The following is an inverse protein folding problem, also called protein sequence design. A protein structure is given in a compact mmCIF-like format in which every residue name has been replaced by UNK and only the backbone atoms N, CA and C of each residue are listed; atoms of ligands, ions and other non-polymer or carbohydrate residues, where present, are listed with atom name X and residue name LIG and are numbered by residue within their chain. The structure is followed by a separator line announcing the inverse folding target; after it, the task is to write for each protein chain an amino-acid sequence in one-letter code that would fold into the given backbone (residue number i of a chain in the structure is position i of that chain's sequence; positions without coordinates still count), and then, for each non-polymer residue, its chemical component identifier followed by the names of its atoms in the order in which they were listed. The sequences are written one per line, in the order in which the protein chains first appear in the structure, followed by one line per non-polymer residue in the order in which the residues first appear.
data_IF_949198384209
#
_entry.id   IF_949198384209
#
_cell.length_a   1.000
_cell.length_b   1.000
_cell.length_c   1.000
_cell.angle_alpha   90.00
_cell.angle_beta   90.00
_cell.angle_gamma   90.00
#
_symmetry.space_group_name_H-M   'P 1'
#
loop_
_entity.id
_entity.type
_entity.pdbx_description
1 polymer ?
#
# COMPACT_ATOMS: atom_id res chain seq x y z
N UNK A 1 10.30 19.31 -5.07
CA UNK A 1 10.76 19.05 -6.23
C UNK A 1 10.76 17.54 -6.28
N UNK A 2 9.53 16.49 -6.75
CA UNK A 2 10.04 15.25 -6.48
C UNK A 2 10.23 14.73 -8.15
N UNK A 3 11.01 13.54 -8.13
CA UNK A 3 11.52 12.74 -9.37
C UNK A 3 10.44 12.52 -10.42
N UNK A 4 10.68 13.13 -11.63
CA UNK A 4 9.95 12.45 -12.83
C UNK A 4 10.64 10.89 -13.10
N UNK A 5 9.11 9.79 -13.19
CA UNK A 5 9.69 9.14 -13.54
C UNK A 5 9.32 8.55 -14.44
N UNK A 6 10.61 7.60 -15.19
CA UNK A 6 9.80 7.46 -16.99
C UNK A 6 8.72 5.87 -16.40
N UNK A 7 7.49 5.60 -16.39
CA UNK A 7 7.13 4.92 -16.61
C UNK A 7 6.17 4.00 -17.80
N UNK A 8 7.05 4.43 -18.48
CA UNK A 8 7.40 3.34 -20.59
C UNK A 8 8.00 2.13 -20.11
N UNK A 9 6.71 1.17 -20.39
CA UNK A 9 7.49 -0.44 -19.82
C UNK A 9 7.77 -0.86 -21.70
N UNK A 10 8.86 -0.98 -21.95
CA UNK A 10 8.79 -1.54 -23.55
C UNK A 10 8.38 -3.20 -23.27
N UNK A 11 7.97 -3.80 -24.75
CA UNK A 11 7.10 -5.27 -24.32
C UNK A 11 8.59 -6.02 -23.46
N UNK A 12 9.62 -6.21 -24.01
CA UNK A 12 11.23 -6.50 -23.59
C UNK A 12 11.21 -6.53 -22.46
N UNK A 13 11.47 -5.47 -21.82
CA UNK A 13 11.27 -5.34 -20.18
C UNK A 13 10.41 -5.89 -19.43
N UNK A 14 8.61 -6.07 -20.08
CA UNK A 14 7.68 -6.10 -18.66
C UNK A 14 7.47 -7.88 -19.13
N UNK A 15 8.46 -8.35 -20.38
CA UNK A 15 8.52 -9.76 -20.28
C UNK A 15 9.88 -10.30 -18.63
N UNK A 16 11.06 -9.28 -19.02
CA UNK A 16 11.95 -9.46 -17.38
C UNK A 16 11.27 -9.59 -16.43
N UNK A 17 9.94 -8.33 -16.20
CA UNK A 17 9.55 -8.15 -14.90
C UNK A 17 8.67 -9.48 -14.70
N UNK A 18 8.21 -9.65 -15.50
CA UNK A 18 6.71 -11.08 -15.48
C UNK A 18 7.72 -12.63 -15.34
N UNK A 19 8.84 -12.63 -15.15
CA UNK A 19 9.50 -13.44 -14.91
C UNK A 19 10.00 -13.40 -13.47
N UNK A 20 10.19 -12.48 -12.86
CA UNK A 20 10.13 -12.65 -10.99
C UNK A 20 11.60 -12.78 -10.54
N UNK A 21 12.31 -13.37 -11.08
CA UNK A 21 13.80 -13.76 -11.31
C UNK A 21 14.89 -12.33 -10.77
N UNK A 22 14.31 -11.09 -10.84
CA UNK A 22 14.94 -9.69 -11.15
C UNK A 22 13.76 -8.91 -9.96
N UNK A 23 14.53 -7.81 -10.01
CA UNK A 23 13.76 -6.53 -8.98
C UNK A 23 13.25 -6.83 -7.54
N UNK A 24 12.35 -6.16 -7.65
CA UNK A 24 11.45 -5.85 -5.86
C UNK A 24 10.50 -6.79 -5.80
N UNK A 25 10.09 -7.78 -6.81
CA UNK A 25 9.52 -9.29 -6.39
C UNK A 25 10.38 -10.12 -5.20
N UNK A 26 12.09 -10.32 -5.07
CA UNK A 26 12.58 -10.99 -4.46
C UNK A 26 12.82 -10.18 -3.26
N UNK A 27 12.60 -8.93 -3.30
CA UNK A 27 13.38 -8.05 -2.15
C UNK A 27 11.50 -8.08 -0.97
N UNK A 28 10.85 -7.86 -1.65
CA UNK A 28 9.89 -6.83 -1.14
C UNK A 28 8.79 -7.77 -1.24
N UNK A 29 8.65 -8.97 -2.15
CA UNK A 29 7.48 -9.86 -3.36
C UNK A 29 6.59 -8.84 -3.63
N UNK A 30 6.56 -8.07 -4.33
CA UNK A 30 5.80 -6.87 -4.70
C UNK A 30 5.93 -7.36 -6.45
N UNK A 31 5.34 -7.67 -7.36
CA UNK A 31 5.33 -7.99 -8.83
C UNK A 31 5.80 -6.12 -8.94
N UNK A 32 7.12 -6.34 -9.96
CA UNK A 32 7.52 -5.06 -10.19
C UNK A 32 6.43 -3.99 -10.95
N UNK A 33 5.39 -4.82 -11.53
CA UNK A 33 4.20 -3.85 -12.60
C UNK A 33 3.63 -3.36 -11.42
N UNK A 34 3.47 -3.76 -9.95
CA UNK A 34 2.86 -2.49 -9.04
C UNK A 34 3.58 -1.76 -8.54
N UNK A 35 4.83 -1.58 -8.94
CA UNK A 35 5.82 -0.70 -9.07
C UNK A 35 5.76 0.51 -9.96
N UNK A 36 5.47 -0.19 -11.12
CA UNK A 36 5.25 0.75 -12.55
C UNK A 36 3.82 1.26 -11.82
N UNK A 37 2.90 0.78 -11.59
CA UNK A 37 1.35 1.62 -11.64
C UNK A 37 1.55 2.56 -10.34
N UNK A 38 2.52 2.38 -9.03
CA UNK A 38 2.66 3.24 -8.22
C UNK A 38 3.46 4.33 -8.77
N UNK A 39 4.31 4.47 -9.34
CA UNK A 39 4.86 5.43 -10.15
C UNK A 39 4.28 6.43 -11.06
N UNK A 40 3.19 5.43 -11.63
CA UNK A 40 2.51 6.13 -12.89
C UNK A 40 1.29 7.36 -11.92
N UNK A 41 0.56 6.19 -10.86
CA UNK A 41 0.02 7.01 -10.03
C UNK A 41 0.27 8.21 -9.72
N UNK A 42 1.68 8.35 -8.70
CA UNK A 42 2.38 9.23 -8.30
C UNK A 42 2.25 10.63 -9.16
N UNK A 43 3.17 10.04 -10.28
CA UNK A 43 2.86 10.84 -11.72
C UNK A 43 1.88 11.82 -12.35
N UNK A 44 0.99 11.06 -12.25
CA UNK A 44 -0.66 11.70 -12.53
C UNK A 44 -0.84 12.22 -11.64
N UNK A 45 -0.69 12.25 -10.26
CA UNK A 45 -1.42 13.08 -9.37
C UNK A 45 -0.23 14.18 -8.95
N UNK A 46 0.94 14.45 -9.35
CA UNK A 46 1.77 15.52 -9.10
C UNK A 46 1.21 16.51 -10.46
N UNK A 47 1.04 16.16 -11.72
CA UNK A 47 0.00 17.01 -12.77
C UNK A 47 -0.73 17.23 -12.80
N UNK A 48 -1.65 16.54 -11.97
CA UNK A 48 -3.02 17.50 -11.82
C UNK A 48 -3.05 18.66 -10.44
N UNK A 49 -1.53 18.39 -10.27
CA UNK A 49 -1.66 19.39 -8.65
C UNK A 49 -2.59 19.38 -7.64
N UNK A 50 -2.93 20.29 -6.94
CA UNK A 50 -4.06 20.62 -5.67
C UNK A 50 -4.99 20.81 -6.27
N UNK A 51 -6.59 20.57 -6.29
CA UNK A 51 -7.47 20.42 -6.68
C UNK A 51 -7.63 19.86 -8.30
N UNK A 52 -7.30 19.22 -8.60
CA UNK A 52 -7.30 18.90 -10.34
C UNK A 52 -8.31 17.97 -9.90
N UNK A 53 -9.23 17.51 -10.94
CA UNK A 53 -10.16 16.53 -10.94
C UNK A 53 -9.36 15.35 -12.01
N UNK A 54 -9.11 14.65 -11.72
CA UNK A 54 -8.94 12.86 -12.98
C UNK A 54 -10.05 12.50 -13.13
N UNK A 55 -9.91 12.43 -14.65
CA UNK A 55 -10.92 11.52 -15.72
C UNK A 55 -11.47 10.10 -14.86
N UNK A 56 -12.29 9.93 -15.04
CA UNK A 56 -13.26 9.06 -14.67
C UNK A 56 -12.45 7.73 -15.68
N UNK A 57 -12.25 7.98 -16.62
CA UNK A 57 -11.46 7.32 -17.74
C UNK A 57 -10.21 6.57 -17.52
N UNK A 58 -9.17 7.48 -17.00
CA UNK A 58 -8.05 7.66 -16.28
C UNK A 58 -8.37 6.66 -14.90
N UNK A 59 -8.60 6.83 -14.25
CA UNK A 59 -8.80 5.78 -12.94
C UNK A 59 -9.30 4.44 -13.63
N UNK A 60 -10.37 4.24 -14.17
CA UNK A 60 -10.72 3.11 -15.04
C UNK A 60 -9.70 1.90 -15.85
N UNK A 61 -8.67 3.01 -16.45
CA UNK A 61 -7.48 2.37 -17.10
C UNK A 61 -6.25 1.96 -15.86
N UNK A 62 -6.45 2.62 -15.13
CA UNK A 62 -5.16 2.01 -14.16
C UNK A 62 -5.84 0.82 -13.06
N UNK A 63 -7.21 0.88 -12.77
CA UNK A 63 -8.00 -0.38 -11.77
C UNK A 63 -7.96 -1.71 -12.79
N UNK A 64 -8.44 -1.00 -14.83
CA UNK A 64 -7.40 -2.30 -15.19
C UNK A 64 -6.54 -2.92 -15.04
N UNK A 65 -5.50 -2.33 -15.10
CA UNK A 65 -3.73 -2.46 -15.32
C UNK A 65 -3.59 -3.70 -13.72
N UNK A 66 -4.42 -3.03 -12.74
CA UNK A 66 -4.55 -3.65 -11.18
C UNK A 66 -4.37 -4.79 -11.05
N UNK A 67 -5.81 -4.67 -11.86
CA UNK A 67 -6.51 -6.22 -11.92
C UNK A 67 -5.73 -7.00 -12.97
N UNK A 68 -5.52 -6.59 -14.09
CA UNK A 68 -4.62 -7.54 -15.12
C UNK A 68 -3.32 -7.71 -14.99
N UNK A 69 -2.98 -7.52 -13.76
CA UNK A 69 -1.38 -7.77 -12.95
C UNK A 69 -1.40 -9.82 -12.75
N UNK A 70 -1.23 -10.25 -13.78
CA UNK A 70 -1.04 -11.59 -14.14
C UNK A 70 -0.20 -11.93 -12.49
N UNK A 71 -1.17 -13.69 -12.23
CA UNK A 71 -0.90 -14.75 -11.52
C UNK A 71 0.79 -14.96 -12.16
N UNK A 72 2.14 -15.07 -11.87
CA UNK A 72 3.20 -15.49 -11.71
C UNK A 72 3.01 -17.28 -10.83
N UNK A 73 2.49 -18.35 -11.48
CA UNK A 73 2.00 -19.47 -11.05
C UNK A 73 3.55 -20.18 -11.34
N UNK A 74 4.54 -19.99 -10.40
CA UNK A 74 5.45 -20.66 -10.28
C UNK A 74 5.09 -22.17 -9.74
N UNK A 75 5.33 -23.31 -10.31
CA UNK A 75 4.70 -24.43 -10.12
C UNK A 75 6.01 -25.12 -8.94
N UNK A 76 5.05 -24.43 -7.68
CA UNK A 76 5.90 -25.40 -6.67
C UNK A 76 4.55 -25.60 -5.67
N UNK A 77 4.88 -27.33 -5.51
CA UNK A 77 3.80 -27.80 -5.15
C UNK A 77 3.03 -28.23 -3.74
N UNK A 78 3.78 -26.22 -3.16
CA UNK A 78 3.83 -26.56 -0.97
C UNK A 78 2.54 -25.93 -1.34
N UNK A 79 1.50 -26.23 -0.33
CA UNK A 79 0.27 -25.61 -0.44
C UNK A 79 -0.04 -24.24 0.77
N UNK A 80 1.28 -24.37 1.85
CA UNK A 80 1.84 -23.13 2.60
C UNK A 80 2.14 -22.15 1.81
N UNK A 81 3.08 -22.23 1.01
CA UNK A 81 3.63 -21.28 0.20
C UNK A 81 2.74 -20.91 -0.90
N UNK A 82 1.86 -21.57 -1.47
CA UNK A 82 0.73 -20.97 -2.18
C UNK A 82 -0.54 -20.02 -1.46
N UNK A 83 -0.61 -19.58 -0.39
CA UNK A 83 -1.52 -19.49 0.59
C UNK A 83 -0.63 -18.03 1.00
N UNK A 84 0.76 -17.83 1.72
CA UNK A 84 1.46 -17.22 1.31
C UNK A 84 1.85 -16.06 0.17
N UNK A 85 1.99 -16.45 -0.79
CA UNK A 85 1.92 -15.92 -1.84
C UNK A 85 0.70 -15.61 -2.42
N UNK A 86 -0.71 -15.35 -2.29
CA UNK A 86 -1.69 -15.42 -2.14
C UNK A 86 -2.30 -14.03 -1.42
N UNK A 87 -1.74 -14.17 -0.42
CA UNK A 87 -1.73 -13.57 0.87
C UNK A 87 -1.08 -12.00 0.62
N UNK A 88 0.18 -12.40 -0.02
CA UNK A 88 0.94 -11.21 -0.27
C UNK A 88 0.70 -10.00 -1.45
N UNK A 89 0.25 -10.77 -2.33
CA UNK A 89 0.08 -10.42 -3.41
C UNK A 89 -1.71 -9.79 -3.50
N UNK A 90 -2.45 -10.52 -3.02
CA UNK A 90 -4.07 -9.76 -2.90
C UNK A 90 -3.50 -8.76 -1.85
N UNK A 91 -2.67 -8.70 -0.77
CA UNK A 91 -2.66 -7.69 -0.12
C UNK A 91 -2.23 -6.23 -1.24
N UNK A 92 -0.90 -6.52 -1.78
CA UNK A 92 -0.49 -4.99 -2.71
C UNK A 92 -1.88 -4.81 -3.43
N UNK A 93 -2.91 -5.96 -4.77
CA UNK A 93 -3.90 -5.27 -5.06
C UNK A 93 -4.44 -4.45 -4.25
N UNK A 94 -4.98 -4.50 -3.23
CA UNK A 94 -5.76 -3.54 -1.97
C UNK A 94 -4.98 -2.20 -1.84
N UNK A 95 -4.44 -2.82 -1.19
CA UNK A 95 -3.16 -1.29 -1.17
C UNK A 95 -2.69 -0.37 -2.27
N UNK A 96 -2.82 -1.00 -4.08
CA UNK A 96 -2.85 -0.25 -4.74
C UNK A 96 -4.16 0.47 -5.07
N UNK A 97 -5.82 0.08 -4.70
CA UNK A 97 -6.60 0.29 -4.85
C UNK A 97 -6.96 1.69 -3.93
N UNK A 98 -6.11 0.98 -2.95
CA UNK A 98 -6.10 2.51 -1.60
C UNK A 98 -5.46 3.65 -2.15
N UNK A 99 -4.33 3.74 -2.38
CA UNK A 99 -3.26 4.86 -3.02
C UNK A 99 -3.75 5.35 -3.97
N UNK A 100 -4.89 4.97 -5.30
CA UNK A 100 -5.18 4.94 -6.32
C UNK A 100 -6.61 6.49 -6.14
N UNK A 101 -6.80 5.67 -4.72
CA UNK A 101 -8.52 6.60 -4.92
C UNK A 101 -7.70 7.85 -3.70
N UNK A 102 -6.78 7.26 -2.86
CA UNK A 102 -6.59 8.11 -1.54
C UNK A 102 -5.00 9.68 -2.16
N UNK A 103 -4.66 8.93 -3.24
CA UNK A 103 -3.29 10.07 -3.91
C UNK A 103 -3.76 10.45 -5.08
N UNK A 104 -4.30 9.56 -6.17
CA UNK A 104 -4.98 10.40 -7.31
C UNK A 104 -6.18 10.76 -7.17
N UNK A 105 -7.14 10.23 -7.08
CA UNK A 105 -8.73 11.11 -7.01
C UNK A 105 -8.52 11.76 -5.58
N UNK A 106 -7.64 11.52 -4.35
CA UNK A 106 -7.78 12.97 -3.41
C UNK A 106 -9.32 12.70 -2.49
N UNK A 107 -9.62 11.57 -2.45
CA UNK A 107 -10.80 10.90 -1.65
C UNK A 107 -9.89 10.37 -0.13
N UNK A 108 -10.86 11.01 0.65
CA UNK A 108 -10.58 10.69 2.10
C UNK A 108 -11.17 9.72 2.33
N UNK A 109 -10.40 8.66 4.05
CA UNK A 109 -10.92 7.36 4.44
C UNK A 109 -12.06 6.87 4.44
N UNK A 110 -13.07 7.66 4.53
CA UNK A 110 -14.54 7.37 4.48
C UNK A 110 -15.15 6.85 3.22
N UNK A 111 -14.66 7.22 2.09
CA UNK A 111 -14.65 7.09 0.81
C UNK A 111 -15.40 5.38 0.27
N UNK A 112 -16.48 5.00 0.15
CA UNK A 112 -16.69 3.81 0.39
C UNK A 112 -15.73 3.05 0.15
N UNK A 113 -15.12 3.25 -1.23
CA UNK A 113 -14.53 2.55 -2.12
C UNK A 113 -12.75 1.97 -1.32
N UNK A 114 -12.53 3.07 -0.33
CA UNK A 114 -11.05 2.68 0.59
C UNK A 114 -11.41 1.64 1.77
N UNK A 115 -13.00 2.35 2.39
CA UNK A 115 -13.10 1.59 2.83
C UNK A 115 -13.45 0.64 3.11
N UNK A 116 -14.22 -0.17 2.09
CA UNK A 116 -14.03 -1.24 1.35
C UNK A 116 -12.80 -2.25 1.42
N UNK A 117 -11.91 -1.45 0.09
CA UNK A 117 -10.24 -1.80 0.09
C UNK A 117 -9.71 -2.20 1.43
N UNK A 118 -9.60 -0.89 2.58
CA UNK A 118 -8.95 -1.74 4.11
C UNK A 118 -9.60 -2.69 4.56
N UNK A 119 -11.20 -2.84 4.66
CA UNK A 119 -12.16 -3.79 5.41
C UNK A 119 -11.29 -5.38 4.66
N UNK A 120 -11.18 -5.58 3.31
CA UNK A 120 -10.64 -6.48 2.82
C UNK A 120 -9.30 -7.01 2.84
N UNK A 121 -8.74 -6.06 2.97
CA UNK A 121 -7.01 -6.05 3.82
C UNK A 121 -7.10 -6.92 5.02
N UNK A 122 -7.83 -5.89 5.91
CA UNK A 122 -7.99 -6.30 7.54
C UNK A 122 -8.33 -7.75 7.47
N UNK A 123 -8.88 -8.17 7.06
CA UNK A 123 -10.02 -9.89 6.84
C UNK A 123 -8.91 -10.66 6.49
N UNK A 124 -7.95 -10.12 5.57
CA UNK A 124 -7.09 -11.06 4.74
C UNK A 124 -5.68 -11.16 5.33
N UNK A 125 -5.36 -10.15 6.15
CA UNK A 125 -4.26 -10.54 7.24
C UNK A 125 -4.74 -11.68 8.21
N UNK A 126 -5.86 -11.31 9.04
CA UNK A 126 -6.04 -11.77 10.10
C UNK A 126 -6.31 -13.08 9.80
N UNK A 127 -6.86 -13.48 8.50
CA UNK A 127 -7.22 -14.62 7.83
C UNK A 127 -5.34 -15.48 7.79
N UNK A 128 -4.65 -14.56 7.56
CA UNK A 128 -3.08 -14.82 7.38
C UNK A 128 -2.43 -15.40 8.78
N UNK A 129 -2.06 -16.42 8.78
CA UNK A 129 -1.19 -16.61 10.20
C UNK A 129 0.16 -15.88 10.23
N UNK A 130 -0.18 -15.29 11.28
CA UNK A 130 0.99 -13.90 11.77
C UNK A 130 2.08 -14.78 11.94
N UNK A 131 3.47 -14.33 11.46
CA UNK A 131 4.48 -15.27 11.30
C UNK A 131 5.66 -13.90 10.73
N UNK A 132 6.76 -14.45 11.07
CA UNK A 132 7.88 -13.46 9.92
C UNK A 132 7.76 -13.59 8.52
N UNK A 133 7.13 -14.63 8.19
CA UNK A 133 6.42 -14.30 6.82
C UNK A 133 5.06 -15.01 6.81
N UNK A 134 4.29 -14.08 5.89
CA UNK A 134 4.54 -13.28 5.44
C UNK A 134 4.75 -11.73 5.78
N UNK A 135 4.91 -11.49 7.24
CA UNK A 135 4.57 -10.11 8.12
C UNK A 135 5.56 -9.30 7.24
N UNK A 136 7.15 -10.07 7.00
CA UNK A 136 8.26 -8.89 6.56
C UNK A 136 8.01 -8.23 5.18
N UNK A 137 7.10 -9.15 4.23
CA UNK A 137 6.96 -7.94 2.93
C UNK A 137 5.96 -7.43 2.93
N UNK A 138 5.09 -7.78 4.13
CA UNK A 138 3.51 -7.16 4.07
C UNK A 138 3.83 -5.37 4.84
N UNK A 139 5.47 -5.12 5.06
CA UNK A 139 5.66 -3.77 5.88
C UNK A 139 4.92 -2.60 4.84
N UNK A 140 5.43 -2.53 4.05
CA UNK A 140 5.39 -1.43 3.03
C UNK A 140 3.54 -1.30 2.88
N UNK A 141 3.15 -2.03 2.53
CA UNK A 141 1.36 -2.36 1.96
C UNK A 141 0.68 -2.13 3.60
N UNK A 142 1.07 -2.13 4.89
CA UNK A 142 0.37 -2.21 6.07
C UNK A 142 1.07 -0.77 6.60
N UNK A 143 1.74 0.06 6.35
CA UNK A 143 1.96 1.39 6.13
C UNK A 143 0.66 1.69 5.87
N UNK A 144 0.45 1.71 4.16
CA UNK A 144 -0.22 2.60 3.87
C UNK A 144 -1.70 2.42 3.55
N UNK A 145 -2.23 0.97 4.28
CA UNK A 145 -3.30 0.79 4.31
C UNK A 145 -3.84 1.22 5.92
N UNK A 146 -2.52 1.29 7.07
CA UNK A 146 -2.78 1.33 8.15
C UNK A 146 -3.45 3.09 8.46
N UNK A 147 -2.58 3.84 7.60
CA UNK A 147 -2.68 5.17 7.31
C UNK A 147 -3.92 5.94 6.59
N UNK A 148 -4.97 4.48 5.94
CA UNK A 148 -6.07 4.61 4.60
C UNK A 148 -7.19 3.74 5.94
N UNK A 149 -6.85 3.84 7.40
CA UNK A 149 -7.87 2.88 8.15
C UNK A 149 -8.75 4.53 8.79
N UNK A 150 -9.95 4.08 8.22
CA UNK A 150 -10.90 4.67 9.26
C UNK A 150 -11.68 4.62 10.72
N UNK A 151 -12.04 3.08 10.42
CA UNK A 151 -12.22 2.66 11.77
C UNK A 151 -11.46 2.23 12.88
N UNK A 152 -12.06 2.62 14.32
CA UNK A 152 -10.89 2.50 15.29
C UNK A 152 -10.35 0.53 15.31
N UNK A 153 -11.43 0.09 14.82
CA UNK A 153 -11.40 -1.74 14.96
C UNK A 153 -10.34 -1.52 14.24
N UNK A 154 -10.40 -1.41 12.83
CA UNK A 154 -9.29 -1.99 11.81
C UNK A 154 -7.84 -1.33 11.88
N UNK A 155 -7.64 -0.26 12.69
CA UNK A 155 -6.65 0.81 13.05
C UNK A 155 -5.67 -0.37 14.38
N UNK A 156 -6.85 -1.00 15.18
CA UNK A 156 -6.12 -1.96 16.41
C UNK A 156 -5.72 -3.01 15.83
N UNK A 157 -5.87 -3.19 14.44
CA UNK A 157 -5.83 -5.12 14.06
C UNK A 157 -4.64 -4.14 13.12
N UNK A 158 -4.69 -3.66 12.57
CA UNK A 158 -3.28 -3.39 12.05
C UNK A 158 -2.06 -3.00 13.30
N UNK A 159 -2.11 -2.45 13.69
CA UNK A 159 -1.23 -1.82 15.18
C UNK A 159 -0.81 -3.00 15.83
N UNK A 160 -1.83 -3.94 16.02
CA UNK A 160 -1.29 -5.45 16.66
C UNK A 160 0.07 -6.25 15.92
N UNK A 161 -0.53 -6.60 14.79
CA UNK A 161 -0.03 -6.92 13.56
C UNK A 161 1.35 -6.29 13.47
N UNK A 162 1.36 -4.80 12.94
CA UNK A 162 2.54 -4.44 13.09
C UNK A 162 3.62 -4.29 14.26
N UNK A 163 3.01 -4.08 15.19
CA UNK A 163 3.94 -4.37 17.14
C UNK A 163 4.38 -5.75 17.09
N UNK A 164 3.45 -6.86 16.10
CA UNK A 164 4.28 -8.23 16.28
C UNK A 164 5.73 -8.45 15.17
N UNK A 165 5.96 -7.30 14.42
CA UNK A 165 7.42 -7.24 14.08
C UNK A 165 8.23 -6.44 14.80
N UNK A 166 9.52 -7.30 14.76
CA UNK A 166 10.83 -6.70 15.70
C UNK A 166 11.08 -5.39 15.87
N UNK A 167 10.74 -4.77 14.05
CA UNK A 167 11.10 -3.88 13.10
C UNK A 167 10.11 -2.92 13.52
N UNK A 168 9.40 -3.00 14.55
CA UNK A 168 8.19 -1.98 14.78
C UNK A 168 8.01 -1.58 16.16
N UNK A 169 8.72 -2.10 17.16
CA UNK A 169 8.92 -2.05 18.12
C UNK A 169 10.41 -1.19 18.37
N UNK A 170 11.07 -1.58 18.18
CA UNK A 170 13.47 -0.99 18.39
C UNK A 170 13.05 0.42 18.26
N UNK A 171 13.19 0.89 19.57
CA UNK A 171 13.30 2.49 19.26
C UNK A 171 14.62 2.72 18.16
N UNK A 172 14.59 3.77 17.40
CA UNK A 172 15.67 4.12 16.38
C UNK A 172 15.34 3.20 15.09
N UNK A 173 14.66 2.04 15.13
CA UNK A 173 14.14 1.62 13.74
C UNK A 173 12.95 2.74 12.53
N UNK A 174 13.56 2.27 11.47
CA UNK A 174 12.12 3.10 10.52
C UNK A 174 10.77 2.34 11.11
N UNK A 175 10.85 1.51 11.08
CA UNK A 175 9.37 0.57 11.62
C UNK A 175 8.82 1.45 12.92
N UNK A 176 9.72 1.49 13.80
CA UNK A 176 9.34 2.67 15.13
C UNK A 176 8.58 3.95 14.56
N UNK A 177 9.64 4.16 13.98
CA UNK A 177 8.82 5.82 13.68
C UNK A 177 7.93 5.87 13.05
N UNK A 178 7.55 4.29 11.68
CA UNK A 178 6.29 4.47 11.20
C UNK A 178 5.23 4.60 12.19
N UNK A 179 5.47 3.69 13.25
CA UNK A 179 4.17 3.27 13.72
C UNK A 179 3.86 4.71 15.01
N UNK A 180 5.02 5.71 15.36
CA UNK A 180 4.76 6.99 15.71
C UNK A 180 4.00 7.73 15.02
N UNK A 181 4.32 8.01 13.42
CA UNK A 181 3.55 8.41 12.66
C UNK A 181 2.21 8.03 12.41
N UNK A 182 1.82 6.94 12.41
CA UNK A 182 0.39 6.42 12.60
C UNK A 182 -0.48 6.90 13.18
N UNK A 183 0.29 6.96 14.69
CA UNK A 183 -0.45 7.09 16.01
C UNK A 183 -0.76 8.61 16.15
N UNK A 184 0.22 9.25 15.93
CA UNK A 184 -0.21 11.01 15.42
C UNK A 184 -1.28 10.97 14.61
N UNK A 185 -0.68 10.52 13.47
CA UNK A 185 -2.65 10.65 12.13
C UNK A 185 -3.80 10.18 13.14
N UNK A 186 -3.88 9.19 13.14
CA UNK A 186 -4.75 8.75 14.31
C UNK A 186 -5.71 9.66 15.40
N UNK A 187 -4.65 10.24 16.21
CA UNK A 187 -4.29 10.62 17.17
C UNK A 187 -5.51 12.15 16.81
N UNK A 188 -4.49 12.70 15.96
CA UNK A 188 -4.95 14.50 14.91
C UNK A 188 -6.22 14.15 14.55
N UNK A 189 -6.80 13.24 13.82
CA UNK A 189 -7.60 12.94 12.81
C UNK A 189 -9.00 12.77 13.85
N UNK A 190 -8.52 12.12 14.83
CA UNK A 190 -9.80 11.99 15.49
C UNK A 190 -10.11 12.87 16.63
N UNK A 191 -9.12 13.76 16.84
CA UNK A 191 -9.36 15.02 17.67
C UNK A 191 -9.74 15.83 16.82
N UNK A 192 -9.84 15.82 15.72
CA UNK A 192 -10.60 17.15 15.02
C UNK A 192 -11.71 16.52 14.47
N UNK A 193 -12.49 15.22 14.39
CA UNK A 193 -13.48 14.64 14.42
C UNK A 193 -13.89 14.38 13.06
N UNK A 194 -12.68 13.90 11.77
CA UNK A 194 -12.86 14.16 10.41
C UNK A 194 -11.94 12.65 9.85
N UNK A 195 -12.25 12.23 8.55
CA UNK A 195 -11.92 11.37 7.87
C UNK A 195 -10.30 12.10 7.49
N UNK A 196 -9.28 11.04 7.15
CA UNK A 196 -7.89 11.73 7.42
C UNK A 196 -7.90 11.44 5.54
N UNK A 197 -6.89 12.58 4.62
CA UNK A 197 -6.49 12.62 3.74
C UNK A 197 -4.78 12.10 3.59
N UNK A 198 -4.65 11.81 2.54
CA UNK A 198 -3.01 11.63 2.30
C UNK A 198 -1.92 12.26 2.34
N UNK A 199 -2.57 13.71 2.09
CA UNK A 199 -2.11 14.64 2.84
C UNK A 199 -1.59 14.61 4.51
N UNK A 200 -3.32 14.51 5.18
CA UNK A 200 -2.57 14.37 6.85
C UNK A 200 -1.55 13.00 7.09
N UNK A 201 -1.45 12.25 6.23
CA UNK A 201 -0.34 11.19 6.73
C UNK A 201 1.46 11.73 6.24
N UNK A 202 1.10 12.45 5.09
CA UNK A 202 2.51 12.91 4.79
C UNK A 202 2.77 14.28 5.45
N UNK A 203 1.89 14.92 6.06
CA UNK A 203 2.05 16.06 7.62
C UNK A 203 2.60 15.62 9.05
N UNK A 204 1.78 14.29 9.08
CA UNK A 204 2.53 13.12 10.48
C UNK A 204 3.98 12.71 10.47
N UNK A 205 4.09 12.57 9.06
CA UNK A 205 5.92 12.12 8.33
C UNK A 205 6.62 13.41 8.91
N UNK A 206 6.32 14.45 8.33
CA UNK A 206 7.02 15.72 8.99
C UNK A 206 7.16 15.91 10.07
N UNK A 207 5.67 15.91 10.58
CA UNK A 207 5.94 16.27 12.18
C UNK A 207 7.06 15.15 13.11
N UNK A 208 6.93 14.27 12.91
CA UNK A 208 7.37 13.11 13.55
C UNK A 208 8.64 12.49 13.47
N UNK A 209 9.40 12.97 11.88
CA UNK A 209 10.70 12.59 11.42
C UNK A 209 11.24 14.10 11.25
N UNK A 210 10.64 14.94 10.69
CA UNK A 210 11.38 16.21 10.49
C UNK A 210 11.54 16.32 8.99
N UNK A 211 11.42 14.98 8.21
CA UNK A 211 11.98 15.33 6.94
C UNK A 211 10.18 14.99 5.89
#
# INVERSE_FOLDING_TARGET
MLFRYDTTCPPGILELINDGKYGMQWLHGIPDQYIIILARINVLAEELGIGGTVSAECVAEIEDQIRGVGVSTGSSDDSISMISRFTLRESWRLTLYIYLYMVLCGTSTDDPRVLASVKSYVRLVQGAKSARNPDAFLHIPMIIVAASAYEKQDRQVLQRRMLGCRECINPGSTGYDIMKILIDLWTRTEAENRPAFWSDFRMSVFRVSGV
#
